data_IF_103468167141
#
_entry.id   IF_103468167141
#
_cell.length_a   1.000
_cell.length_b   1.000
_cell.length_c   1.000
_cell.angle_alpha   90.00
_cell.angle_beta   90.00
_cell.angle_gamma   90.00
#
_symmetry.space_group_name_H-M   'P 1'
#
loop_
_entity.id
_entity.type
_entity.pdbx_description
1 polymer ?
#
# COMPACT_ATOMS: atom_id res chain seq x y z
N UNK A 1 17.20 17.78 -16.01
CA UNK A 1 17.53 17.51 -17.34
C UNK A 1 18.37 17.24 -18.48
N UNK A 2 19.17 19.03 -18.03
CA UNK A 2 20.24 19.18 -18.84
C UNK A 2 21.48 18.02 -18.62
N UNK A 3 21.55 17.53 -17.18
CA UNK A 3 22.80 16.44 -17.10
C UNK A 3 22.79 15.20 -18.50
N UNK A 4 21.38 14.90 -18.13
CA UNK A 4 21.35 13.96 -19.26
C UNK A 4 21.57 14.12 -20.48
N UNK A 5 21.13 15.22 -21.27
CA UNK A 5 21.35 15.96 -22.17
C UNK A 5 22.96 16.39 -22.65
N UNK A 6 23.17 16.64 -21.97
CA UNK A 6 24.32 17.45 -22.23
C UNK A 6 25.80 17.03 -21.51
N UNK A 7 25.55 16.06 -20.60
CA UNK A 7 26.36 15.34 -19.73
C UNK A 7 27.17 16.28 -18.79
N UNK A 8 27.03 17.82 -18.83
CA UNK A 8 27.65 19.08 -17.95
C UNK A 8 26.02 19.48 -16.66
N UNK A 9 26.29 19.02 -15.72
CA UNK A 9 26.04 19.56 -14.59
C UNK A 9 26.01 18.53 -13.56
N UNK A 10 25.39 18.13 -12.28
CA UNK A 10 24.79 17.49 -11.26
C UNK A 10 23.73 16.58 -11.11
N UNK A 11 24.05 15.26 -11.58
CA UNK A 11 22.86 14.80 -11.46
C UNK A 11 21.91 14.49 -9.66
N UNK A 12 20.97 15.08 -9.95
CA UNK A 12 20.54 14.85 -8.32
C UNK A 12 19.67 13.71 -8.33
N UNK A 13 19.62 13.25 -7.52
CA UNK A 13 19.34 11.74 -6.86
C UNK A 13 17.98 11.83 -6.64
N UNK A 14 17.62 12.76 -5.73
CA UNK A 14 16.25 13.25 -5.26
C UNK A 14 15.49 14.29 -5.91
N UNK A 15 14.53 13.78 -6.81
CA UNK A 15 14.27 14.39 -7.83
C UNK A 15 12.47 13.65 -7.65
N UNK A 16 11.68 14.69 -8.28
CA UNK A 16 10.06 13.75 -8.54
C UNK A 16 9.78 12.59 -8.64
N UNK A 17 10.53 12.07 -10.02
CA UNK A 17 10.46 11.12 -10.65
C UNK A 17 11.07 9.99 -9.58
N UNK A 18 11.99 10.17 -8.53
CA UNK A 18 12.39 9.45 -7.93
C UNK A 18 11.63 8.91 -6.56
N UNK A 19 11.00 10.27 -6.29
CA UNK A 19 9.33 10.15 -5.50
C UNK A 19 8.50 9.31 -5.49
N UNK A 20 7.86 9.55 -6.71
CA UNK A 20 7.16 8.68 -7.64
C UNK A 20 7.20 7.49 -7.57
N UNK A 21 8.39 7.09 -8.49
CA UNK A 21 8.57 5.84 -8.61
C UNK A 21 9.07 4.45 -7.30
N UNK A 22 10.23 5.36 -6.60
CA UNK A 22 10.62 4.40 -5.51
C UNK A 22 10.24 4.91 -3.90
N UNK A 23 9.57 5.79 -3.82
CA UNK A 23 8.99 6.51 -2.42
C UNK A 23 7.41 5.57 -1.95
N UNK A 24 6.69 5.93 -3.44
CA UNK A 24 5.10 5.75 -3.08
C UNK A 24 4.62 5.10 -4.17
N UNK A 25 5.17 4.39 -4.63
CA UNK A 25 4.82 3.74 -5.18
C UNK A 25 3.24 2.77 -5.01
N UNK A 26 2.08 2.50 -5.70
CA UNK A 26 0.83 2.39 -5.41
C UNK A 26 0.09 2.94 -4.49
N UNK A 27 0.81 4.11 -5.06
CA UNK A 27 0.36 5.98 -4.46
C UNK A 27 0.21 5.89 -3.26
N UNK A 28 0.24 6.85 -2.27
CA UNK A 28 0.71 7.37 -0.95
C UNK A 28 0.90 6.25 0.19
N UNK A 29 1.66 5.80 1.32
CA UNK A 29 2.17 5.25 2.02
C UNK A 29 2.75 3.60 1.12
N UNK A 30 2.84 3.86 0.17
CA UNK A 30 2.95 2.65 -0.49
C UNK A 30 2.07 1.00 -0.39
N UNK A 31 1.02 1.97 -0.32
CA UNK A 31 -0.54 1.06 -0.17
C UNK A 31 -0.59 -0.14 -1.01
N UNK A 32 0.04 -0.93 -2.36
CA UNK A 32 -0.12 -1.85 -3.27
C UNK A 32 0.53 -2.65 -2.42
N UNK A 33 1.79 -2.51 -1.00
CA UNK A 33 1.97 -3.53 -0.58
C UNK A 33 1.42 -3.67 0.56
N UNK A 34 0.00 -2.96 0.96
CA UNK A 34 -0.94 -2.84 2.03
C UNK A 34 -2.00 -3.91 1.59
N UNK A 35 -2.25 -3.81 0.54
CA UNK A 35 -3.26 -4.41 -0.11
C UNK A 35 -3.19 -6.30 -0.53
N UNK A 36 -1.47 -6.22 -0.92
CA UNK A 36 -1.37 -7.50 -0.95
C UNK A 36 -1.33 -8.23 0.37
N UNK A 37 -0.71 -7.54 1.37
CA UNK A 37 -0.46 -8.12 2.48
C UNK A 37 -2.16 -8.05 3.43
N UNK A 38 -3.59 -7.12 3.27
CA UNK A 38 -4.26 -7.59 3.31
C UNK A 38 -5.28 -8.76 2.72
N UNK A 39 -5.00 -9.04 1.75
CA UNK A 39 -4.99 -10.77 0.97
C UNK A 39 -4.66 -11.73 1.24
N UNK A 40 -3.06 -11.68 1.69
CA UNK A 40 -2.60 -13.02 2.26
C UNK A 40 -2.32 -13.13 3.68
N UNK A 41 -2.96 -12.44 4.95
CA UNK A 41 -2.83 -12.03 5.73
C UNK A 41 -3.82 -12.09 6.62
N UNK A 42 -4.95 -11.64 5.97
CA UNK A 42 -5.98 -11.46 6.98
C UNK A 42 -7.04 -12.52 6.79
N UNK A 43 -8.16 -12.92 7.63
CA UNK A 43 -9.15 -13.56 7.90
C UNK A 43 -10.50 -12.69 7.88
N UNK A 44 -10.80 -11.70 7.99
CA UNK A 44 -12.15 -10.92 8.06
C UNK A 44 -12.29 -10.81 6.43
N UNK A 45 -13.71 -11.13 6.42
CA UNK A 45 -14.19 -11.19 4.63
C UNK A 45 -14.05 -9.67 4.19
N UNK A 46 -14.32 -8.45 5.02
CA UNK A 46 -14.18 -7.19 4.86
C UNK A 46 -13.35 -6.68 4.42
N UNK A 47 -12.17 -7.04 5.35
CA UNK A 47 -10.59 -6.54 4.87
C UNK A 47 -10.27 -7.26 3.69
N UNK A 48 -10.33 -8.31 3.77
CA UNK A 48 -10.06 -9.71 2.52
C UNK A 48 -10.52 -8.75 1.12
N UNK A 49 -11.82 -8.49 1.01
CA UNK A 49 -12.52 -8.02 0.24
C UNK A 49 -11.97 -6.43 -0.48
N UNK A 50 -12.15 -5.61 0.57
CA UNK A 50 -10.87 -4.15 0.64
C UNK A 50 -9.45 -4.29 -0.45
N UNK A 51 -9.00 -5.37 0.04
CA UNK A 51 -7.68 -5.63 -0.88
C UNK A 51 -7.61 -6.08 -1.77
N UNK A 52 -9.00 -6.96 -2.53
CA UNK A 52 -9.20 -7.35 -4.00
C UNK A 52 -9.28 -6.32 -4.65
N UNK A 53 -10.29 -5.76 -4.18
CA UNK A 53 -11.01 -4.66 -4.99
C UNK A 53 -10.14 -3.43 -4.87
N UNK A 54 -8.90 -3.24 -4.45
CA UNK A 54 -7.87 -2.18 -4.30
C UNK A 54 -6.18 -2.39 -5.00
N UNK A 55 -6.38 -3.88 -4.83
CA UNK A 55 -5.32 -4.48 -5.78
C UNK A 55 -4.82 -3.78 -7.44
N UNK A 56 -6.36 -3.91 -7.99
CA UNK A 56 -5.86 -3.22 -9.41
C UNK A 56 -6.00 -1.93 -9.34
N UNK A 57 -6.73 -0.90 -9.39
CA UNK A 57 -6.28 0.27 -9.45
C UNK A 57 -4.96 0.34 -8.34
N UNK A 58 -3.76 -0.08 -7.00
CA UNK A 58 -3.26 -0.23 -6.71
C UNK A 58 -1.88 -0.58 -7.85
N UNK A 59 -1.85 -1.36 -8.68
CA UNK A 59 -1.21 -1.76 -9.50
C UNK A 59 -0.76 -0.30 -10.18
N UNK A 60 -1.98 0.57 -10.85
CA UNK A 60 -1.65 2.08 -11.11
C UNK A 60 -1.14 2.98 -10.25
N UNK A 61 -0.93 2.32 -9.57
CA UNK A 61 -1.04 4.01 -8.20
C UNK A 61 -2.07 4.24 -7.66
N UNK A 62 -3.26 4.05 -7.80
CA UNK A 62 -4.57 4.47 -7.25
C UNK A 62 -4.59 3.98 -5.94
N UNK A 63 -5.14 4.77 -4.61
CA UNK A 63 -5.33 4.01 -3.36
C UNK A 63 -6.46 4.72 -2.66
N UNK A 64 -6.69 5.33 -3.11
CA UNK A 64 -8.39 5.90 -2.85
C UNK A 64 -9.12 4.77 -2.14
N UNK A 65 -8.83 3.93 -2.77
CA UNK A 65 -10.13 2.65 -2.22
C UNK A 65 -9.95 2.05 -0.84
N UNK A 66 -8.57 1.70 -0.65
CA UNK A 66 -7.71 1.25 0.75
C UNK A 66 -7.98 3.04 1.38
N UNK A 67 -7.83 3.86 1.10
CA UNK A 67 -7.73 5.30 2.49
C UNK A 67 -8.62 5.35 3.10
N UNK A 68 -9.79 5.35 1.68
CA UNK A 68 -11.62 5.71 2.30
C UNK A 68 -12.10 4.04 2.63
N UNK A 69 -11.53 2.93 2.53
CA UNK A 69 -12.51 2.01 2.98
C UNK A 69 -11.77 1.20 4.06
N UNK A 70 -10.17 1.71 4.76
CA UNK A 70 -9.79 1.40 5.86
C UNK A 70 -9.48 3.08 6.53
N UNK A 71 -10.13 3.50 7.72
CA UNK A 71 -9.34 4.71 8.01
C UNK A 71 -8.39 4.68 8.58
N UNK A 72 -7.28 5.14 7.96
CA UNK A 72 -5.85 4.71 7.80
C UNK A 72 -5.67 6.17 8.72
N UNK A 73 -5.59 7.18 8.22
CA UNK A 73 -5.79 8.58 9.18
C UNK A 73 -6.30 8.96 10.31
N UNK A 74 -7.49 8.12 10.31
CA UNK A 74 -8.23 8.34 12.10
C UNK A 74 -7.80 6.82 13.06
N UNK A 75 -6.83 5.56 12.45
CA UNK A 75 -6.30 4.86 13.12
C UNK A 75 -4.78 4.95 13.36
N UNK A 76 -4.84 5.24 14.33
CA UNK A 76 -3.08 5.93 15.30
C UNK A 76 -1.89 4.50 14.53
N UNK A 77 -2.82 3.30 14.39
CA UNK A 77 -1.62 1.95 14.76
C UNK A 77 -1.58 1.65 12.81
N UNK A 78 -2.58 2.17 12.05
CA UNK A 78 -1.93 2.31 10.76
C UNK A 78 -1.53 2.95 10.30
N UNK A 79 -1.71 4.17 10.89
CA UNK A 79 -1.06 5.45 10.35
C UNK A 79 1.25 5.31 10.64
N UNK A 80 1.29 4.98 11.51
CA UNK A 80 2.70 4.40 11.79
C UNK A 80 3.12 3.20 10.38
N UNK A 81 2.69 2.25 10.03
CA UNK A 81 3.66 1.98 8.69
C UNK A 81 3.01 3.06 7.58
N UNK A 82 2.18 3.54 7.39
CA UNK A 82 1.74 4.28 6.53
C UNK A 82 2.83 5.44 6.40
N UNK A 83 3.35 5.63 7.48
CA UNK A 83 4.22 7.03 7.35
C UNK A 83 6.07 6.10 6.94
N UNK A 84 5.95 5.32 7.96
CA UNK A 84 7.35 4.12 7.70
C UNK A 84 8.19 3.96 6.40
N UNK A 85 7.34 3.28 6.08
CA UNK A 85 7.13 2.29 4.70
C UNK A 85 7.86 3.56 3.56
N UNK A 86 7.09 4.33 3.67
CA UNK A 86 7.70 4.97 1.92
C UNK A 86 8.70 5.97 2.81
N UNK A 87 9.35 6.06 3.69
CA UNK A 87 10.53 6.45 4.26
C UNK A 87 11.58 5.67 4.23
N UNK A 88 11.04 4.80 4.56
CA UNK A 88 12.53 3.37 4.67
C UNK A 88 12.72 3.62 3.10
N UNK A 89 11.83 3.41 1.91
CA UNK A 89 12.11 3.16 0.93
C UNK A 89 12.59 4.47 0.38
N UNK A 90 12.36 5.74 0.47
CA UNK A 90 13.41 6.41 0.50
C UNK A 90 15.08 6.36 0.80
N UNK A 91 14.84 5.75 1.71
CA UNK A 91 16.71 5.61 2.83
C UNK A 91 16.93 4.43 1.28
N UNK A 92 16.43 3.80 1.26
CA UNK A 92 16.88 2.02 1.18
C UNK A 92 17.11 2.46 -0.32
N UNK A 93 16.50 3.47 -1.24
CA UNK A 93 16.47 3.46 -2.72
C UNK A 93 18.21 4.99 -2.99
N UNK A 94 17.55 5.77 -1.84
CA UNK A 94 18.68 6.67 -2.17
C UNK A 94 20.29 5.90 -1.99
N UNK A 95 20.33 5.48 -0.84
CA UNK A 95 21.75 4.50 -0.59
C UNK A 95 21.84 3.41 -1.69
N UNK A 96 21.45 2.85 -2.30
CA UNK A 96 21.51 2.30 -3.32
C UNK A 96 21.60 2.60 -5.00
N UNK A 97 21.16 4.27 -5.06
CA UNK A 97 21.67 4.81 -6.23
C UNK A 97 22.91 5.52 -5.77
N UNK A 98 23.43 6.45 -4.38
CA UNK A 98 24.55 6.65 -4.02
C UNK A 98 25.84 5.89 -4.42
N UNK A 99 25.23 4.47 -3.85
CA UNK A 99 26.22 3.13 -3.82
C UNK A 99 27.04 3.19 -5.26
N UNK A 100 25.71 3.30 -6.14
CA UNK A 100 26.28 3.16 -7.93
C UNK A 100 25.81 1.89 -7.83
N UNK A 101 24.76 1.03 -7.04
CA UNK A 101 24.29 0.06 -7.18
C UNK A 101 23.16 -0.18 -8.49
N UNK A 102 22.16 1.16 -8.35
CA UNK A 102 20.88 1.74 -9.29
C UNK A 102 21.81 2.70 -9.76
N UNK A 103 21.11 3.00 -10.90
CA UNK A 103 21.97 4.34 -11.69
C UNK A 103 20.71 5.37 -11.50
N UNK A 104 21.06 6.67 -11.38
CA UNK A 104 20.50 7.68 -11.10
C UNK A 104 19.13 7.38 -11.73
N UNK A 105 17.88 7.86 -11.62
CA UNK A 105 16.51 8.21 -13.14
C UNK A 105 16.87 8.67 -13.79
N UNK A 106 16.58 8.29 -15.40
CA UNK A 106 17.41 8.87 -16.26
C UNK A 106 16.88 9.75 -16.84
N UNK A 107 16.07 10.98 -16.40
CA UNK A 107 14.94 11.63 -16.43
C UNK A 107 14.05 11.52 -17.58
N UNK A 108 13.86 10.81 -18.25
CA UNK A 108 12.92 10.52 -18.93
C UNK A 108 11.03 10.23 -18.41
N UNK A 109 10.28 11.62 -18.49
CA UNK A 109 9.15 11.76 -17.98
C UNK A 109 8.10 10.31 -18.07
N UNK A 110 8.15 9.37 -16.93
CA UNK A 110 7.53 8.22 -16.74
C UNK A 110 6.43 8.58 -16.00
N UNK A 111 4.73 8.52 -16.06
CA UNK A 111 3.44 8.85 -15.91
C UNK A 111 3.66 8.13 -14.42
N UNK A 112 3.53 8.93 -13.42
CA UNK A 112 3.15 8.20 -11.84
C UNK A 112 2.38 7.32 -11.94
N UNK A 113 1.71 6.62 -13.30
CA UNK A 113 0.29 5.48 -13.12
C UNK A 113 0.86 4.44 -13.24
N UNK A 114 2.32 4.55 -14.11
CA UNK A 114 3.09 3.34 -14.71
C UNK A 114 3.31 2.04 -13.76
N UNK A 115 2.83 1.03 -14.03
CA UNK A 115 3.01 0.06 -13.22
C UNK A 115 4.22 -0.41 -12.19
N UNK A 116 4.37 -0.95 -11.18
CA UNK A 116 5.50 -1.23 -10.23
C UNK A 116 6.66 -2.51 -11.06
N UNK A 117 7.54 -2.04 -11.25
CA UNK A 117 8.82 -3.29 -11.85
C UNK A 117 8.89 -2.51 -13.52
N UNK A 118 7.79 -2.12 -14.20
CA UNK A 118 7.80 -1.66 -15.44
C UNK A 118 8.74 -0.33 -15.26
N UNK A 119 7.99 0.44 -14.11
CA UNK A 119 8.34 1.56 -14.43
C UNK A 119 10.19 2.24 -13.40
N UNK A 120 10.33 0.93 -12.72
CA UNK A 120 11.74 1.13 -12.21
C UNK A 120 12.87 0.78 -13.37
N UNK A 121 12.66 -0.36 -14.09
CA UNK A 121 13.02 -0.62 -15.22
C UNK A 121 12.93 0.90 -16.62
N UNK A 122 11.73 1.37 -16.64
CA UNK A 122 12.30 2.45 -17.57
C UNK A 122 13.06 4.01 -16.77
N UNK A 123 12.83 3.93 -15.82
CA UNK A 123 13.49 5.21 -14.91
C UNK A 123 14.97 5.36 -14.86
N UNK A 124 15.40 3.51 -14.77
CA UNK A 124 16.61 3.33 -14.42
C UNK A 124 17.49 2.38 -14.89
N UNK A 125 17.13 0.72 -14.97
CA UNK A 125 17.34 -0.22 -15.76
C UNK A 125 16.84 -1.28 -15.23
N UNK A 126 16.77 -2.57 -15.78
CA UNK A 126 16.52 -3.87 -14.26
C UNK A 126 16.63 -3.72 -13.46
N UNK A 127 17.45 -3.12 -13.18
CA UNK A 127 18.57 -3.08 -11.54
C UNK A 127 16.77 -2.58 -10.67
N UNK A 128 16.64 -1.25 -11.02
CA UNK A 128 15.91 -0.47 -10.39
C UNK A 128 14.29 -1.29 -10.61
N UNK A 129 13.93 -1.91 -11.86
CA UNK A 129 13.17 -2.84 -11.55
C UNK A 129 12.80 -3.94 -10.37
N UNK A 130 14.18 -4.56 -9.91
CA UNK A 130 14.45 -5.26 -9.44
C UNK A 130 14.01 -4.57 -7.86
N UNK A 131 14.97 -3.35 -7.72
CA UNK A 131 14.99 -2.78 -6.15
C UNK A 131 13.32 -2.42 -5.93
N UNK A 132 12.37 -1.91 -6.99
CA UNK A 132 10.92 -1.53 -6.45
C UNK A 132 10.39 -3.35 -6.18
N UNK A 133 10.72 -4.26 -6.80
CA UNK A 133 10.22 -5.36 -6.06
C UNK A 133 10.85 -6.06 -5.06
N UNK A 134 12.20 -5.64 -4.49
CA UNK A 134 12.51 -5.81 -2.77
C UNK A 134 11.72 -5.18 -2.14
N UNK A 135 11.58 -3.47 -2.34
CA UNK A 135 11.09 -2.55 -1.76
C UNK A 135 9.34 -3.08 -1.31
N UNK A 136 8.63 -3.75 -2.37
CA UNK A 136 7.11 -4.38 -2.30
C UNK A 136 7.43 -5.07 -1.20
N UNK A 137 8.19 -6.25 -1.21
CA UNK A 137 8.45 -7.60 -0.43
C UNK A 137 8.37 -6.82 1.14
N UNK A 138 9.83 -5.79 1.00
CA UNK A 138 9.63 -5.12 2.46
C UNK A 138 8.68 -4.61 3.30
N UNK A 139 7.69 -3.64 2.17
CA UNK A 139 6.53 -2.89 2.39
C UNK A 139 5.28 -3.96 3.30
N UNK A 140 5.24 -5.16 2.44
CA UNK A 140 4.62 -6.09 2.73
C UNK A 140 5.09 -6.55 4.29
N UNK A 141 6.11 -6.63 4.44
CA UNK A 141 6.91 -7.79 5.79
C UNK A 141 6.06 -6.40 7.05
N UNK A 142 6.52 -5.15 6.39
CA UNK A 142 5.88 -4.12 7.57
C UNK A 142 4.99 -3.81 7.92
N UNK A 143 3.83 -3.88 7.22
CA UNK A 143 2.52 -3.74 7.03
C UNK A 143 1.90 -5.22 7.84
N UNK A 144 2.66 -6.26 7.65
CA UNK A 144 1.60 -7.65 8.01
C UNK A 144 1.00 -7.22 9.70
N UNK A 145 2.43 -7.38 10.68
CA UNK A 145 2.42 -6.77 12.03
C UNK A 145 0.63 -6.46 12.28
N UNK A 146 0.86 -4.98 12.06
CA UNK A 146 -0.20 -3.78 12.28
C UNK A 146 -1.53 -4.39 11.48
N UNK A 147 -1.59 -4.93 10.01
CA UNK A 147 -2.86 -6.10 9.74
C UNK A 147 -3.68 -6.57 10.47
N UNK A 148 -2.55 -7.14 11.05
CA UNK A 148 -3.35 -8.30 11.41
C UNK A 148 -3.87 -7.79 12.84
N UNK A 149 -3.07 -6.74 13.46
CA UNK A 149 -3.87 -5.92 14.71
C UNK A 149 -5.15 -5.60 14.19
N UNK A 150 -5.31 -5.25 13.17
CA UNK A 150 -6.52 -4.98 12.55
C UNK A 150 -7.85 -5.77 12.00
N UNK A 151 -7.62 -7.23 11.92
CA UNK A 151 -7.74 -7.86 11.21
C UNK A 151 -8.81 -8.48 12.46
N UNK A 152 -7.83 -8.84 13.60
CA UNK A 152 -8.83 -8.94 15.22
C UNK A 152 -9.48 -8.03 15.21
N UNK A 153 -9.85 -6.70 15.35
CA UNK A 153 -10.38 -6.24 15.68
C UNK A 153 -11.56 -6.10 14.64
N UNK A 154 -11.66 -5.97 13.70
CA UNK A 154 -12.83 -6.40 12.48
C UNK A 154 -13.35 -7.67 12.96
N UNK A 155 -12.71 -8.77 13.11
CA UNK A 155 -13.35 -10.07 13.80
C UNK A 155 -13.82 -10.65 14.64
N UNK A 156 -13.55 -9.51 15.77
CA UNK A 156 -14.63 -9.00 16.24
C UNK A 156 -15.97 -8.59 16.25
N UNK A 157 -15.50 -7.00 15.68
CA UNK A 157 -16.58 -6.34 15.18
C UNK A 157 -17.64 -7.23 14.38
N UNK A 158 -17.20 -7.75 13.63
CA UNK A 158 -18.29 -8.95 12.79
C UNK A 158 -18.85 -10.03 13.88
N UNK A 159 -18.10 -10.76 14.95
CA UNK A 159 -18.69 -11.52 15.37
C UNK A 159 -19.78 -11.36 16.95
N UNK A 160 -19.46 -9.28 16.85
CA UNK A 160 -20.53 -8.56 17.79
C UNK A 160 -21.70 -8.13 17.12
N UNK A 161 -21.94 -8.31 16.17
CA UNK A 161 -22.68 -8.01 15.08
C UNK A 161 -23.70 -9.21 14.84
N UNK A 162 -22.94 -10.05 14.95
CA UNK A 162 -23.49 -11.40 14.13
C UNK A 162 -24.71 -12.30 15.92
N UNK A 163 -23.93 -11.48 16.53
CA UNK A 163 -24.52 -12.10 17.94
C UNK A 163 -25.63 -11.11 18.46
N UNK A 164 -25.86 -9.82 17.90
CA UNK A 164 -26.66 -8.54 18.05
C UNK A 164 -27.80 -9.21 16.97
N UNK A 165 -27.83 -9.47 15.57
CA UNK A 165 -28.34 -10.13 14.72
C UNK A 165 -29.75 -11.14 15.29
N UNK A 166 -28.57 -12.03 15.87
CA UNK A 166 -28.90 -13.29 16.26
C UNK A 166 -29.71 -13.32 17.82
N UNK A 167 -29.75 -12.26 18.04
CA UNK A 167 -31.07 -12.05 19.95
C UNK A 167 -31.64 -10.77 19.25
N UNK A 168 -31.60 -10.48 18.18
CA UNK A 168 -32.31 -9.43 17.61
C UNK A 168 -33.34 -9.97 16.88
N UNK A 169 -33.16 -11.45 15.74
CA UNK A 169 -34.53 -12.42 15.64
C UNK A 169 -35.17 -13.17 16.43
N UNK A 170 -34.39 -13.63 17.56
CA UNK A 170 -35.28 -14.88 18.77
C UNK A 170 -35.99 -13.23 19.52
N UNK A 171 -35.87 -11.82 19.52
CA UNK A 171 -36.56 -10.95 20.38
C UNK A 171 -38.15 -11.14 19.23
N UNK A 172 -38.11 -11.09 18.12
CA UNK A 172 -38.86 -10.97 17.28
C UNK A 172 -39.88 -12.41 16.97
N UNK A 173 -39.47 -13.57 17.48
CA UNK A 173 -39.86 -14.51 17.25
C UNK A 173 -41.08 -14.86 18.61
N UNK A 174 -40.21 -14.38 19.76
CA UNK A 174 -40.73 -14.13 20.99
C UNK A 174 -41.96 -13.25 21.20
N UNK A 175 -42.38 -12.25 20.10
CA UNK A 175 -43.34 -11.29 19.84
C UNK A 175 -44.56 -11.91 19.10
N UNK A 176 -44.73 -13.10 19.32
CA UNK A 176 -45.13 -13.90 18.62
C UNK A 176 -47.22 -13.41 18.62
N UNK A 177 -47.75 -13.39 17.64
CA UNK A 177 -48.94 -12.86 17.11
C UNK A 177 -50.02 -13.63 18.58
N UNK A 178 -49.89 -14.28 19.31
CA UNK A 178 -50.98 -15.12 20.09
C UNK A 178 -51.86 -13.81 21.28
N UNK A 179 -51.11 -12.63 21.56
CA UNK A 179 -52.05 -11.83 21.85
C UNK A 179 -52.58 -10.77 21.58
N UNK A 180 -53.61 -11.47 19.99
CA UNK A 180 -54.76 -10.75 19.31
C UNK A 180 -56.03 -11.25 19.25
#
# INVERSE_FOLDING_TARGET
>A
MEFFRTGAGQGHIICQQFQDLFATFGGAGSTLSLAIAMILFCKSKRITELGKLSLIPGIFNINEPIIFGLPIVLNPTMLIPFMLVPTLNIIISYFAMSLGFVPICSGVNIPWTCPLGISGFFATNWVGGVLQILLLIMGIIIYMPFIKIMDKQYLNDEAEAAKKEEEDDISLDDLSFDDL
#
